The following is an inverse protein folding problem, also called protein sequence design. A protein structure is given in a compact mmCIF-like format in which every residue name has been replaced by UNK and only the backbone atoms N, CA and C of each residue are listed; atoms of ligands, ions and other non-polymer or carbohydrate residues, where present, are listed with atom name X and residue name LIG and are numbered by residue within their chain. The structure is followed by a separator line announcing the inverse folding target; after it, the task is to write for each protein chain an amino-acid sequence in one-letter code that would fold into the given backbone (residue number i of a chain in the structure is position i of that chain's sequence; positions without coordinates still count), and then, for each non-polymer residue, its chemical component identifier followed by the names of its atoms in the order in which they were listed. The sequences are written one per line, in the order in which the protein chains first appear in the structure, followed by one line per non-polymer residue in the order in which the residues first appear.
data_IF_602513654158
#
_entry.id   IF_602513654158
#
_cell.length_a   1.000
_cell.length_b   1.000
_cell.length_c   1.000
_cell.angle_alpha   90.00
_cell.angle_beta   90.00
_cell.angle_gamma   90.00
#
_symmetry.space_group_name_H-M   'P 1'
#
loop_
_entity.id
_entity.type
_entity.pdbx_description
1 polymer ?
#
# COMPACT_ATOMS: atom_id res chain seq x y z
N UNK A 1 -14.34 -16.99 5.12
CA UNK A 1 -13.73 -16.28 3.57
C UNK A 1 -12.97 -15.62 3.95
N UNK A 2 -11.52 -15.85 3.86
CA UNK A 2 -10.50 -14.82 3.60
C UNK A 2 -10.08 -13.95 2.22
N UNK A 3 -10.07 -13.05 2.43
CA UNK A 3 -10.26 -12.46 1.32
C UNK A 3 -8.81 -12.32 1.09
N UNK A 4 -8.03 -12.95 0.22
CA UNK A 4 -6.73 -13.05 -0.48
C UNK A 4 -6.57 -12.32 -1.74
N UNK A 5 -6.83 -11.37 -1.62
CA UNK A 5 -6.62 -10.40 -3.21
C UNK A 5 -5.40 -10.34 -3.51
N UNK A 6 -5.09 -11.04 -5.05
CA UNK A 6 -4.01 -10.91 -5.62
C UNK A 6 -3.77 -9.48 -5.85
N UNK A 7 -2.69 -9.19 -6.13
CA UNK A 7 -1.95 -7.92 -6.92
C UNK A 7 -2.47 -7.70 -8.57
N UNK A 8 -3.16 -8.57 -9.14
CA UNK A 8 -3.49 -8.90 -10.10
C UNK A 8 -5.12 -8.48 -10.02
N UNK A 9 -5.33 -8.69 -9.05
CA UNK A 9 -6.92 -8.93 -8.67
C UNK A 9 -7.31 -7.31 -8.19
N UNK A 10 -6.05 -6.68 -7.52
CA UNK A 10 -6.56 -5.07 -7.20
C UNK A 10 -5.89 -4.47 -8.34
N UNK A 11 -4.84 -4.91 -9.66
CA UNK A 11 -4.71 -4.57 -10.94
C UNK A 11 -5.87 -4.50 -11.82
N UNK A 12 -6.31 -5.09 -11.75
CA UNK A 12 -7.69 -5.57 -12.07
C UNK A 12 -9.27 -4.74 -11.62
N UNK A 13 -9.36 -3.64 -10.58
CA UNK A 13 -10.06 -3.28 -9.78
C UNK A 13 -9.79 -2.02 -10.31
N UNK A 14 -8.85 -1.29 -10.77
CA UNK A 14 -8.61 0.02 -11.03
C UNK A 14 -7.54 0.10 -11.74
N UNK A 15 -6.99 1.45 -12.26
CA UNK A 15 -6.33 1.45 -13.45
C UNK A 15 -4.86 1.88 -12.95
N UNK A 16 -3.65 0.95 -12.92
CA UNK A 16 -2.56 1.43 -12.67
C UNK A 16 -2.12 2.65 -13.05
N UNK A 17 -1.97 3.63 -12.42
CA UNK A 17 -0.57 4.25 -12.34
C UNK A 17 0.44 4.52 -12.13
N UNK A 18 1.09 3.71 -11.19
CA UNK A 18 2.54 3.97 -11.14
C UNK A 18 2.94 2.36 -10.62
N UNK A 19 4.42 1.54 -11.13
CA UNK A 19 4.96 0.53 -10.36
C UNK A 19 6.48 1.08 -10.13
N UNK A 20 6.56 1.19 -8.79
CA UNK A 20 8.09 1.09 -8.46
C UNK A 20 8.75 -0.19 -7.96
N UNK A 21 9.22 -0.41 -8.57
CA UNK A 21 10.19 -1.71 -8.20
C UNK A 21 11.57 -1.22 -8.49
N UNK A 22 11.86 -1.37 -6.83
CA UNK A 22 13.65 -1.09 -6.88
C UNK A 22 14.11 -2.81 -7.17
N UNK A 23 15.03 -2.59 -8.44
CA UNK A 23 15.28 -3.11 -9.42
C UNK A 23 16.61 -4.51 -8.64
N UNK A 24 16.40 -5.20 -7.84
CA UNK A 24 17.30 -6.25 -7.48
C UNK A 24 17.07 -6.59 -6.16
N UNK A 25 17.57 -7.65 -5.45
CA UNK A 25 17.39 -7.83 -4.32
C UNK A 25 18.32 -6.66 -3.58
N UNK A 26 18.13 -6.48 -2.21
CA UNK A 26 18.77 -5.72 -1.20
C UNK A 26 20.20 -6.65 -1.11
N UNK A 27 21.39 -6.24 -1.38
CA UNK A 27 22.46 -6.69 -1.56
C UNK A 27 22.53 -7.71 -0.16
N UNK A 28 23.03 -9.02 -0.18
CA UNK A 28 23.26 -9.29 1.18
C UNK A 28 21.54 -10.46 1.82
N UNK A 29 20.62 -9.68 1.48
CA UNK A 29 19.39 -10.15 2.08
C UNK A 29 17.98 -11.17 1.10
N UNK A 30 18.76 -10.90 -0.33
CA UNK A 30 17.66 -11.55 -1.37
C UNK A 30 16.58 -10.94 -0.93
N UNK A 31 16.45 -10.00 -0.32
CA UNK A 31 14.67 -8.98 -0.42
C UNK A 31 14.16 -8.33 -1.62
N UNK A 32 13.10 -7.99 -1.97
CA UNK A 32 12.67 -7.19 -2.77
C UNK A 32 11.42 -6.57 -2.90
N UNK A 33 11.51 -5.18 -3.61
CA UNK A 33 10.43 -4.47 -2.61
C UNK A 33 9.80 -3.82 -4.04
N UNK A 34 8.45 -3.35 -3.85
CA UNK A 34 7.08 -3.31 -4.75
C UNK A 34 6.14 -2.46 -4.43
N UNK A 35 5.91 -0.96 -4.71
CA UNK A 35 4.97 -0.24 -4.87
C UNK A 35 4.20 -0.08 -5.78
N UNK A 36 2.77 -0.71 -5.70
CA UNK A 36 2.01 -0.18 -6.69
C UNK A 36 1.13 1.03 -6.32
N UNK A 37 1.08 2.13 -7.18
CA UNK A 37 -0.28 2.89 -7.36
C UNK A 37 -1.35 2.40 -7.83
N UNK A 38 -2.50 2.74 -7.43
CA UNK A 38 -3.77 2.34 -8.21
C UNK A 38 -4.93 3.52 -7.91
N UNK A 39 -5.70 3.56 -9.25
CA UNK A 39 -7.03 4.52 -9.22
C UNK A 39 -7.88 3.58 -9.12
N UNK A 40 -9.02 3.79 -8.13
CA UNK A 40 -10.17 2.73 -8.54
C UNK A 40 -11.56 3.59 -8.48
N UNK A 41 -12.21 3.56 -8.99
CA UNK A 41 -13.47 4.61 -9.40
C UNK A 41 -14.68 3.41 -8.32
N UNK A 42 -15.01 4.41 -7.45
CA UNK A 42 -16.10 4.33 -6.81
C UNK A 42 -17.94 3.82 -7.56
N UNK A 43 -17.72 2.83 -7.72
CA UNK A 43 -19.21 2.71 -7.84
C UNK A 43 -20.19 3.28 -6.89
N UNK A 44 -21.05 3.88 -7.56
CA UNK A 44 -22.21 4.57 -6.90
C UNK A 44 -23.14 3.29 -5.98
N UNK A 45 -23.15 2.79 -5.41
CA UNK A 45 -23.81 1.52 -4.66
C UNK A 45 -25.00 1.62 -3.71
N UNK A 46 -25.48 2.83 -3.83
CA UNK A 46 -26.20 3.55 -3.72
C UNK A 46 -26.57 3.33 -1.16
N UNK A 47 -24.74 3.98 -1.51
CA UNK A 47 -24.50 4.25 0.04
C UNK A 47 -24.71 5.82 0.63
N UNK A 48 -25.13 5.15 2.03
CA UNK A 48 -25.56 6.39 2.38
C UNK A 48 -24.59 6.97 3.36
N UNK A 49 -23.53 6.72 3.17
CA UNK A 49 -22.18 7.76 4.32
C UNK A 49 -21.18 7.39 2.65
N UNK A 50 -20.58 8.16 2.28
CA UNK A 50 -19.12 7.86 1.23
C UNK A 50 -18.22 7.72 1.98
N UNK A 51 -17.10 7.47 1.04
CA UNK A 51 -15.52 6.37 1.71
C UNK A 51 -15.45 7.83 2.71
N UNK A 52 -15.26 9.26 2.31
CA UNK A 52 -14.58 9.65 3.02
C UNK A 52 -15.05 9.32 4.99
N UNK A 53 -16.44 9.43 4.88
CA UNK A 53 -16.74 9.71 6.20
C UNK A 53 -17.14 7.92 6.73
N UNK A 54 -16.75 6.72 5.89
CA UNK A 54 -16.31 5.71 6.07
C UNK A 54 -15.40 5.07 6.45
N UNK A 55 -14.50 6.51 6.43
CA UNK A 55 -13.05 6.25 6.31
C UNK A 55 -12.71 7.06 7.69
N UNK A 56 -13.15 8.09 8.11
CA UNK A 56 -13.51 8.70 9.49
C UNK A 56 -14.09 7.63 10.14
N UNK A 57 -14.78 7.67 10.01
CA UNK A 57 -16.19 6.28 10.69
C UNK A 57 -15.25 4.99 11.16
N UNK A 58 -14.18 4.31 10.17
CA UNK A 58 -13.34 3.56 11.08
C UNK A 58 -12.93 3.30 12.19
N UNK A 59 -13.66 3.51 13.09
CA UNK A 59 -12.72 3.41 14.82
C UNK A 59 -12.30 2.32 14.73
N UNK A 60 -10.50 1.73 14.77
CA UNK A 60 -10.06 0.52 15.08
C UNK A 60 -9.22 0.02 13.98
N UNK A 61 -9.40 0.37 12.63
CA UNK A 61 -8.27 0.57 11.71
C UNK A 61 -6.96 1.20 12.44
N UNK A 62 -5.92 1.31 12.01
CA UNK A 62 -4.89 2.33 12.27
C UNK A 62 -5.31 3.39 10.50
N UNK A 63 -5.82 4.14 11.44
CA UNK A 63 -6.48 5.75 10.68
C UNK A 63 -4.94 6.62 10.18
N UNK A 64 -4.40 6.83 9.02
CA UNK A 64 -3.78 7.43 8.51
C UNK A 64 -4.24 9.22 7.85
N UNK A 65 -3.78 9.95 7.73
CA UNK A 65 -3.68 10.82 6.93
C UNK A 65 -2.71 10.92 5.74
N UNK A 66 -3.15 11.42 4.44
CA UNK A 66 -2.01 10.74 3.59
C UNK A 66 -2.39 12.65 2.46
N UNK A 67 -2.07 13.47 2.64
CA UNK A 67 -2.25 14.82 1.99
C UNK A 67 -3.17 15.38 2.67
N UNK A 68 -3.68 15.21 4.20
CA UNK A 68 -4.82 15.30 4.40
C UNK A 68 -6.14 14.81 4.84
N UNK A 69 -5.86 13.93 3.82
CA UNK A 69 -7.42 13.00 3.49
C UNK A 69 -7.08 11.83 5.10
N UNK A 70 -8.38 11.23 5.45
CA UNK A 70 -8.60 9.76 5.67
C UNK A 70 -7.79 9.01 5.15
N UNK A 71 -7.29 7.46 5.31
CA UNK A 71 -6.66 7.02 5.03
C UNK A 71 -7.03 5.68 5.94
N UNK A 72 -7.55 4.62 4.86
CA UNK A 72 -7.22 3.19 5.52
C UNK A 72 -6.12 2.21 5.64
N UNK A 73 -5.36 1.77 6.29
CA UNK A 73 -4.31 1.27 6.60
C UNK A 73 -4.90 -0.16 6.39
N UNK A 74 -4.22 -1.38 5.18
CA UNK A 74 -4.71 -3.11 5.42
C UNK A 74 -3.60 -3.18 5.75
N UNK A 75 -2.94 -3.73 6.71
CA UNK A 75 -1.90 -4.67 6.89
C UNK A 75 -1.74 -6.21 6.52
N UNK A 76 -0.92 -6.84 5.90
CA UNK A 76 -1.47 -8.43 5.86
C UNK A 76 0.13 -9.32 6.15
N UNK A 77 -0.04 -9.95 7.56
CA UNK A 77 1.41 -10.47 7.71
C UNK A 77 0.94 -11.64 7.02
N UNK A 78 1.87 -13.03 6.14
CA UNK A 78 1.68 -14.01 6.08
C UNK A 78 1.82 -14.71 7.25
N UNK A 79 1.03 -14.85 8.27
CA UNK A 79 0.87 -15.97 8.72
C UNK A 79 1.14 -17.03 8.26
N UNK A 80 2.34 -17.92 8.77
CA UNK A 80 2.59 -19.67 7.54
C UNK A 80 2.06 -20.00 7.18
N UNK A 81 2.50 -20.82 5.85
CA UNK A 81 0.99 -21.00 5.01
C UNK A 81 0.23 -19.86 3.74
N UNK A 82 0.82 -19.82 3.24
CA UNK A 82 0.28 -18.98 1.85
C UNK A 82 0.92 -19.30 0.47
N UNK A 83 0.69 -19.55 -0.40
CA UNK A 83 1.30 -20.36 -1.74
C UNK A 83 2.09 -19.15 -2.25
N UNK A 84 3.54 -20.21 -2.62
CA UNK A 84 3.84 -19.02 -3.11
C UNK A 84 3.73 -18.43 -4.40
N UNK A 85 4.03 -17.22 -4.40
CA UNK A 85 3.78 -16.13 -5.70
C UNK A 85 4.61 -17.04 -6.89
N UNK A 86 3.78 -17.04 -7.75
CA UNK A 86 4.64 -18.15 -8.89
C UNK A 86 5.59 -17.68 -9.19
N UNK A 87 6.90 -18.69 -9.35
CA UNK A 87 7.87 -18.22 -9.23
C UNK A 87 9.40 -17.82 -8.56
N UNK A 88 9.36 -18.59 -7.14
CA UNK A 88 9.89 -18.73 -6.14
C UNK A 88 10.06 -17.56 -5.31
N UNK A 89 9.09 -16.70 -5.11
CA UNK A 89 8.79 -15.11 -4.36
C UNK A 89 8.08 -16.06 -3.14
N UNK A 90 8.94 -15.68 -2.12
CA UNK A 90 8.49 -15.58 -0.64
C UNK A 90 8.21 -13.97 0.07
N UNK A 91 6.74 -14.12 0.07
CA UNK A 91 5.92 -12.06 0.99
C UNK A 91 6.16 -12.45 2.04
N UNK A 92 7.08 -11.28 2.44
CA UNK A 92 7.32 -11.34 3.55
C UNK A 92 6.16 -10.01 4.57
N UNK A 93 5.95 -9.13 3.66
CA UNK A 93 5.01 -8.27 4.60
C UNK A 93 4.02 -8.04 3.11
N UNK A 94 2.68 -7.23 2.88
CA UNK A 94 2.09 -6.57 2.69
C UNK A 94 0.99 -5.54 3.20
N UNK A 95 1.31 -3.94 2.71
CA UNK A 95 0.66 -3.62 3.12
C UNK A 95 -0.11 -2.67 2.30
N UNK A 96 -1.73 -2.37 2.42
CA UNK A 96 -2.01 -0.92 1.57
C UNK A 96 -2.48 -0.04 2.16
N UNK A 97 -2.37 0.96 1.84
CA UNK A 97 -2.89 2.48 2.06
C UNK A 97 -3.91 2.89 1.23
N UNK A 98 -5.29 3.43 1.08
CA UNK A 98 -6.08 3.25 0.72
C UNK A 98 -6.49 4.90 1.18
N UNK A 99 -6.94 6.11 0.24
CA UNK A 99 -7.35 7.37 0.71
C UNK A 99 -8.29 8.22 -0.61
N UNK A 100 -8.70 9.07 -0.32
CA UNK A 100 -9.57 9.60 -1.33
C UNK A 100 -8.97 10.70 -1.83
N UNK A 101 -9.13 11.43 -3.05
CA UNK A 101 -8.97 12.21 -3.29
C UNK A 101 -9.54 13.73 -3.02
N UNK A 102 -9.16 14.57 -2.67
CA UNK A 102 -9.41 16.04 -2.00
C UNK A 102 -10.71 16.47 -3.43
N UNK A 103 -11.98 16.34 -3.20
CA UNK A 103 -12.39 17.07 -4.01
C UNK A 103 -13.14 15.97 -4.85
N UNK A 104 -12.58 14.89 -4.94
CA UNK A 104 -13.51 13.88 -6.08
C UNK A 104 -13.79 12.56 -5.06
N UNK A 105 -14.91 12.56 -4.64
CA UNK A 105 -15.65 11.31 -3.88
C UNK A 105 -15.40 9.62 -4.60
N UNK A 106 -15.59 10.46 -6.07
CA UNK A 106 -15.70 9.02 -6.94
C UNK A 106 -14.45 8.42 -7.30
N UNK A 107 -13.39 8.84 -6.83
CA UNK A 107 -12.12 8.02 -7.36
C UNK A 107 -11.12 8.08 -5.50
N UNK A 108 -10.88 6.64 -5.63
CA UNK A 108 -9.64 5.87 -4.83
C UNK A 108 -8.66 6.24 -4.61
N UNK A 109 -7.57 6.26 -4.50
CA UNK A 109 -6.33 5.92 -4.34
C UNK A 109 -5.94 5.14 -3.81
N UNK A 110 -4.88 3.74 -4.13
CA UNK A 110 -4.37 2.84 -3.45
C UNK A 110 -2.91 2.72 -3.99
N UNK A 111 -2.40 2.94 -2.81
CA UNK A 111 -0.67 3.09 -2.24
C UNK A 111 -0.72 1.57 -1.76
N UNK A 112 -0.24 0.56 -2.60
CA UNK A 112 0.05 -0.83 -2.04
C UNK A 112 1.71 -1.19 -1.77
N UNK A 113 2.54 -1.47 -0.91
CA UNK A 113 3.81 -2.05 -0.55
C UNK A 113 3.66 -3.23 -0.28
N UNK A 114 4.63 -4.28 -1.12
CA UNK A 114 4.89 -5.84 -1.20
C UNK A 114 6.32 -6.13 -1.14
N UNK A 115 7.06 -5.92 0.16
CA UNK A 115 8.05 -6.69 0.62
C UNK A 115 8.18 -8.47 0.38
N UNK A 116 9.04 -9.06 -0.39
CA UNK A 116 9.24 -10.50 -0.92
C UNK A 116 10.62 -10.99 -0.92
N UNK A 117 11.07 -12.19 -0.14
CA UNK A 117 12.11 -12.76 -0.51
C UNK A 117 12.18 -13.24 -1.80
N UNK A 118 13.53 -13.09 -2.52
CA UNK A 118 13.85 -14.15 -3.69
C UNK A 118 14.23 -15.64 -3.46
N UNK A 119 14.13 -16.65 -4.06
CA UNK A 119 15.14 -17.86 -4.02
C UNK A 119 15.76 -17.63 -4.58
N UNK A 120 17.20 -17.80 -3.98
CA UNK A 120 18.68 -18.28 -4.30
C UNK A 120 19.38 -16.82 -4.24
N UNK A 121 18.46 -15.58 -3.72
CA UNK A 121 18.65 -14.31 -3.74
C UNK A 121 19.30 -14.17 -2.45
N UNK A 122 19.01 -14.89 -1.16
CA UNK A 122 20.10 -14.18 -0.31
C UNK A 122 21.12 -14.95 0.42
N UNK A 123 21.76 -14.87 1.05
CA UNK A 123 23.12 -15.45 1.31
C UNK A 123 22.68 -16.86 2.01
N UNK A 124 23.85 -17.77 2.23
CA UNK A 124 23.56 -18.99 3.16
C UNK A 124 23.36 -18.56 4.28
N UNK A 125 23.80 -17.42 5.09
CA UNK A 125 24.58 -16.73 6.10
C UNK A 125 23.34 -15.77 6.97
N UNK A 126 22.34 -15.50 5.35
CA UNK A 126 20.95 -15.17 6.61
C UNK A 126 20.11 -15.74 7.05
N UNK A 127 19.69 -14.85 8.42
CA UNK A 127 19.10 -15.96 9.03
C UNK A 127 17.57 -15.56 8.43
N UNK A 128 16.21 -16.18 8.66
CA UNK A 128 14.46 -15.72 8.55
C UNK A 128 14.55 -14.95 9.63
N UNK A 129 15.01 -14.51 10.39
CA UNK A 129 15.52 -13.17 11.51
C UNK A 129 15.15 -12.02 10.89
N UNK A 130 16.39 -12.13 9.96
CA UNK A 130 17.82 -10.89 9.69
C UNK A 130 16.44 -10.21 8.52
N UNK A 131 16.04 -11.52 7.57
CA UNK A 131 14.88 -11.01 6.24
C UNK A 131 13.81 -10.31 6.87
N UNK A 132 12.97 -10.86 8.06
CA UNK A 132 11.76 -10.05 8.45
C UNK A 132 12.37 -9.02 9.02
N UNK A 133 13.53 -8.48 9.59
CA UNK A 133 13.26 -7.40 10.35
C UNK A 133 14.16 -6.57 9.16
N UNK A 134 14.52 -6.89 8.02
CA UNK A 134 14.38 -5.79 6.60
C UNK A 134 13.25 -5.29 6.27
N UNK A 135 12.22 -6.48 6.28
CA UNK A 135 11.05 -6.40 5.50
C UNK A 135 10.32 -5.40 6.81
N UNK A 136 10.52 -5.38 7.86
CA UNK A 136 9.60 -4.48 8.30
C UNK A 136 10.34 -2.74 8.62
N UNK A 137 11.63 -2.90 8.34
CA UNK A 137 11.80 -1.72 7.97
C UNK A 137 11.84 -1.05 6.77
N UNK A 138 11.59 -1.54 5.59
CA UNK A 138 10.64 -1.46 4.82
C UNK A 138 9.73 -0.95 4.74
N UNK A 139 8.09 -1.53 5.46
CA UNK A 139 6.96 -1.06 5.45
C UNK A 139 7.44 0.00 6.34
N UNK A 140 8.34 0.14 6.93
CA UNK A 140 8.42 1.40 8.09
C UNK A 140 9.12 2.43 7.27
N UNK A 141 9.83 2.41 5.89
CA UNK A 141 10.17 3.34 5.03
C UNK A 141 8.85 3.67 4.54
N UNK A 142 8.28 2.86 4.05
CA UNK A 142 6.79 2.88 3.20
C UNK A 142 5.77 3.49 4.31
N UNK A 143 5.81 3.66 5.41
CA UNK A 143 4.92 4.46 6.73
C UNK A 143 5.34 6.00 6.62
N UNK A 144 6.50 6.07 6.72
CA UNK A 144 7.48 7.71 6.45
C UNK A 144 7.07 8.16 4.98
N UNK A 145 7.33 7.45 3.95
CA UNK A 145 7.11 8.33 2.66
C UNK A 145 5.07 8.14 2.53
N UNK A 146 4.27 7.76 3.36
CA UNK A 146 2.81 8.22 3.04
C UNK A 146 2.91 9.34 3.68
N UNK A 147 2.89 9.80 4.77
CA UNK A 147 3.62 11.18 5.59
C UNK A 147 3.85 11.97 4.50
N UNK A 148 4.50 12.34 3.88
CA UNK A 148 5.14 13.37 3.15
C UNK A 148 4.16 13.30 1.51
N UNK A 149 3.00 12.72 1.16
CA UNK A 149 2.32 12.64 0.30
C UNK A 149 1.27 13.94 -0.01
N UNK A 150 1.37 14.71 -0.77
CA UNK A 150 0.75 15.65 -0.83
C UNK A 150 -0.17 15.86 -2.13
N UNK A 151 -1.62 16.29 -2.11
CA UNK A 151 -2.43 16.43 -3.24
C UNK A 151 -1.89 17.99 -4.03
N UNK A 152 -1.53 18.22 -5.25
CA UNK A 152 -1.07 18.99 -5.99
C UNK A 152 -2.40 19.39 -6.70
N UNK A 153 -2.78 20.56 -7.30
CA UNK A 153 -3.45 20.99 -8.44
C UNK A 153 -3.35 21.08 -9.39
N UNK A 154 -3.72 21.31 -10.82
CA UNK A 154 -3.19 21.92 -11.96
C UNK A 154 -1.68 22.88 -12.04
N UNK A 155 -1.85 23.60 -11.45
CA UNK A 155 -0.58 24.59 -11.15
C UNK A 155 0.61 24.41 -9.88
N UNK A 156 0.15 23.09 -9.64
CA UNK A 156 1.25 22.75 -8.54
C UNK A 156 0.88 22.98 -7.51
N UNK A 157 -0.41 23.46 -6.87
CA UNK A 157 -0.51 24.07 -5.36
C UNK A 157 -0.70 22.76 -4.38
N UNK A 158 -0.69 22.79 -3.22
CA UNK A 158 -1.04 21.88 -2.32
C UNK A 158 -2.48 22.22 -2.23
N UNK A 159 -3.40 20.87 -2.56
CA UNK A 159 -4.72 20.80 -2.01
C UNK A 159 -5.10 20.60 -0.59
N UNK A 160 -5.24 22.14 -0.17
CA UNK A 160 -6.02 21.57 0.87
C UNK A 160 -7.70 21.97 1.58
N UNK A 161 -8.14 20.77 2.07
CA UNK A 161 -9.35 21.60 3.12
C UNK A 161 -9.70 22.31 3.96
N UNK A 162 -8.53 22.45 4.31
CA UNK A 162 -8.07 23.58 5.29
C UNK A 162 -8.54 25.01 4.94
N UNK A 163 -9.45 26.19 5.76
CA UNK A 163 -9.75 27.34 5.68
C UNK A 163 -8.12 27.88 5.82
N UNK A 164 -7.74 28.30 5.09
CA UNK A 164 -6.12 29.59 5.31
C UNK A 164 -7.39 30.71 6.16
N UNK A 165 -7.47 30.40 7.43
CA UNK A 165 -7.53 31.43 8.52
C UNK A 165 -6.44 31.52 9.31
#
# INVERSE_FOLDING_TARGET
MSATTSLEELAGLGRVLDTYVTAGPVPGCGVSLSIVVTSVAVEDAGQRAGPRESFAGARGRQSLLIGGEPAICVSSVSSGVERPVTGGMRVLRAKTVISCVPGDDDVLISFAVMVAQLEGGASPDTSEDEAQAVADALVELFDAMMTTVRWLDDQGRVITDRPTT
#
